data_IF_123624093270
#
_entry.id   IF_123624093270
#
_cell.length_a   1.000
_cell.length_b   1.000
_cell.length_c   1.000
_cell.angle_alpha   90.00
_cell.angle_beta   90.00
_cell.angle_gamma   90.00
#
_symmetry.space_group_name_H-M   'P 1'
#
loop_
_entity.id
_entity.type
_entity.pdbx_description
1 polymer ?
#
# COMPACT_ATOMS: atom_id res chain seq x y z
N UNK A 1 34.47 -7.16 -32.43
CA UNK A 1 33.40 -6.31 -32.09
C UNK A 1 32.70 -6.91 -31.28
N UNK A 2 32.96 -6.43 -29.81
CA UNK A 2 32.18 -7.08 -28.72
C UNK A 2 31.66 -6.31 -28.31
N UNK A 3 30.33 -5.76 -27.85
CA UNK A 3 29.66 -4.56 -26.71
C UNK A 3 29.82 -5.30 -25.73
N UNK A 4 29.94 -4.63 -24.42
CA UNK A 4 30.13 -4.88 -22.77
C UNK A 4 28.68 -5.50 -22.72
N UNK A 5 28.09 -6.32 -22.53
CA UNK A 5 26.72 -6.72 -22.04
C UNK A 5 26.63 -5.46 -20.79
N UNK A 6 25.52 -4.65 -20.76
CA UNK A 6 25.53 -4.00 -19.19
C UNK A 6 24.28 -4.72 -18.74
N UNK A 7 24.89 -5.04 -17.71
CA UNK A 7 24.04 -5.17 -16.45
C UNK A 7 22.43 -4.54 -16.58
N UNK A 8 21.07 -5.10 -16.56
CA UNK A 8 20.40 -4.07 -16.55
C UNK A 8 20.76 -3.48 -14.69
N UNK A 9 20.19 -2.09 -14.75
CA UNK A 9 20.16 -1.16 -13.43
C UNK A 9 19.36 -2.39 -12.49
N UNK A 10 19.80 -2.25 -11.08
CA UNK A 10 19.19 -2.80 -9.83
C UNK A 10 18.38 -2.14 -9.17
N UNK A 11 17.19 -3.05 -9.01
CA UNK A 11 15.83 -2.37 -8.33
C UNK A 11 16.01 -1.29 -7.61
N UNK A 12 16.29 0.05 -7.28
CA UNK A 12 16.38 1.27 -6.22
C UNK A 12 15.60 0.47 -4.84
N UNK A 13 16.21 0.11 -4.15
CA UNK A 13 15.38 -0.67 -3.14
C UNK A 13 14.69 0.24 -1.41
N UNK A 14 14.44 1.66 -2.36
CA UNK A 14 14.12 2.90 -1.38
C UNK A 14 12.76 2.79 -0.31
N UNK A 15 12.71 1.69 -0.52
CA UNK A 15 11.03 1.72 0.44
C UNK A 15 11.31 1.06 1.48
N UNK A 16 11.11 1.86 2.85
CA UNK A 16 11.16 1.27 4.33
C UNK A 16 9.44 0.63 4.10
N UNK A 17 9.73 -0.64 4.61
CA UNK A 17 8.39 -1.28 5.34
C UNK A 17 7.91 -0.60 6.65
N UNK A 18 6.84 -0.61 5.49
CA UNK A 18 5.27 0.33 6.57
C UNK A 18 5.09 -0.15 8.00
N UNK A 19 5.25 -1.37 7.81
CA UNK A 19 4.94 -2.24 9.21
C UNK A 19 6.33 -2.09 10.50
N UNK A 20 7.20 -1.91 10.13
CA UNK A 20 7.84 -2.03 11.28
C UNK A 20 9.53 -1.29 10.64
N UNK A 21 9.52 -0.71 10.01
CA UNK A 21 10.43 0.27 9.16
C UNK A 21 11.65 -0.59 8.61
N UNK A 22 12.08 -1.48 8.47
CA UNK A 22 13.15 -2.12 8.34
C UNK A 22 13.13 -2.36 6.63
N UNK A 23 14.51 -2.47 5.96
CA UNK A 23 14.93 -2.47 4.21
C UNK A 23 13.42 -3.00 3.64
N UNK A 24 12.86 -2.78 2.83
CA UNK A 24 12.24 -3.50 2.31
C UNK A 24 12.72 -4.65 1.48
N UNK A 25 12.26 -6.05 1.14
CA UNK A 25 13.02 -7.06 0.80
C UNK A 25 12.32 -7.01 -1.03
N UNK A 26 13.53 -6.96 -1.92
CA UNK A 26 13.36 -7.26 -3.37
C UNK A 26 12.06 -7.62 -3.88
N UNK A 27 12.17 -9.04 -3.31
CA UNK A 27 10.62 -9.98 -3.74
C UNK A 27 9.68 -9.92 -2.94
N UNK A 28 9.64 -8.52 -2.19
CA UNK A 28 8.22 -8.93 -1.27
C UNK A 28 8.22 -7.08 -0.89
N UNK A 29 8.81 -5.80 -1.56
CA UNK A 29 8.10 -4.92 -1.62
C UNK A 29 6.90 -4.22 -1.70
N UNK A 30 6.06 -3.62 -0.63
CA UNK A 30 6.70 -2.34 0.05
C UNK A 30 7.13 -3.65 1.22
N UNK A 31 7.12 -4.39 1.87
CA UNK A 31 7.33 -5.07 2.93
C UNK A 31 8.98 -5.97 3.56
N UNK A 32 9.17 -6.08 4.46
CA UNK A 32 10.47 -6.60 5.02
C UNK A 32 10.54 -8.26 4.67
N UNK A 33 9.27 -8.89 4.97
CA UNK A 33 9.45 -10.20 4.96
C UNK A 33 7.40 -10.32 4.73
N UNK A 34 6.98 -11.83 4.87
CA UNK A 34 5.96 -12.43 4.14
C UNK A 34 5.35 -11.79 5.67
N UNK A 35 5.72 -11.64 6.83
CA UNK A 35 4.83 -11.81 7.98
C UNK A 35 4.51 -10.14 7.66
N UNK A 36 5.16 -9.38 7.76
CA UNK A 36 4.69 -8.25 7.55
C UNK A 36 3.62 -7.59 6.82
N UNK A 37 3.42 -8.51 5.60
CA UNK A 37 2.53 -8.36 4.94
C UNK A 37 1.33 -9.09 5.23
N UNK A 38 1.32 -10.12 6.39
CA UNK A 38 0.05 -10.61 6.48
C UNK A 38 -0.39 -9.68 7.32
N UNK A 39 0.35 -9.09 8.71
CA UNK A 39 0.24 -8.34 9.68
C UNK A 39 -0.42 -7.17 8.97
N UNK A 40 -0.49 -6.39 7.71
CA UNK A 40 -0.96 -5.53 7.28
C UNK A 40 -1.85 -5.82 6.52
N UNK A 41 -2.34 -6.86 6.00
CA UNK A 41 -3.60 -7.54 5.49
C UNK A 41 -4.55 -7.82 7.01
N UNK A 42 -3.79 -8.09 8.04
CA UNK A 42 -4.59 -8.24 9.28
C UNK A 42 -5.59 -6.89 9.53
N UNK A 43 -4.41 -5.76 9.53
CA UNK A 43 -5.23 -4.63 9.60
C UNK A 43 -6.48 -3.95 8.66
N UNK A 44 -5.82 -4.33 7.14
CA UNK A 44 -7.16 -3.98 6.28
C UNK A 44 -8.55 -4.43 6.71
N UNK A 45 -8.55 -6.38 7.16
CA UNK A 45 -9.46 -6.97 7.39
C UNK A 45 -10.29 -6.50 8.39
N UNK A 46 -9.69 -6.14 9.87
CA UNK A 46 -10.23 -4.96 10.76
C UNK A 46 -10.45 -3.76 10.94
N UNK A 47 -10.48 -3.22 9.60
CA UNK A 47 -11.04 -1.80 9.00
C UNK A 47 -10.00 -0.79 9.67
N UNK A 48 -8.53 -1.29 10.01
CA UNK A 48 -7.99 -0.24 11.08
C UNK A 48 -7.31 0.96 10.03
N UNK A 49 -7.59 0.89 8.49
CA UNK A 49 -7.25 2.24 7.80
C UNK A 49 -8.19 2.71 7.51
N UNK A 50 -8.34 4.09 8.31
CA UNK A 50 -9.48 5.01 7.86
C UNK A 50 -9.03 6.20 7.12
N UNK A 51 -9.71 7.03 6.59
CA UNK A 51 -8.94 7.99 5.99
C UNK A 51 -10.07 9.53 6.29
N UNK A 52 -9.38 10.39 7.04
CA UNK A 52 -10.49 11.27 7.78
C UNK A 52 -10.81 12.35 6.98
N UNK A 53 -12.56 12.00 7.19
CA UNK A 53 -12.78 13.28 5.74
C UNK A 53 -14.01 14.34 6.52
N UNK A 54 -14.54 15.03 5.85
CA UNK A 54 -15.84 16.08 6.44
C UNK A 54 -16.52 14.78 7.05
N UNK A 55 -17.46 15.07 8.44
CA UNK A 55 -18.45 14.52 8.77
C UNK A 55 -19.39 14.43 7.53
N UNK A 56 -20.19 13.06 7.07
CA UNK A 56 -21.18 12.91 6.28
C UNK A 56 -22.27 13.86 7.30
N UNK A 57 -22.70 14.42 6.51
CA UNK A 57 -23.95 15.36 6.66
C UNK A 57 -25.02 14.28 7.37
N UNK A 58 -26.24 14.23 8.01
CA UNK A 58 -27.36 13.83 8.96
C UNK A 58 -28.06 13.22 6.92
N UNK A 59 -27.55 12.33 7.01
CA UNK A 59 -29.00 11.50 5.42
C UNK A 59 -30.44 11.18 6.46
N UNK A 60 -30.70 12.52 6.75
CA UNK A 60 -32.50 12.65 6.82
C UNK A 60 -33.18 12.51 5.74
N UNK A 61 -34.04 11.66 5.48
CA UNK A 61 -34.87 11.16 4.12
C UNK A 61 -34.68 11.82 3.26
N UNK A 62 -34.09 10.33 2.08
CA UNK A 62 -34.77 10.51 0.77
C UNK A 62 -34.36 11.03 -0.36
N UNK A 63 -32.89 11.77 -0.02
CA UNK A 63 -32.07 12.14 -1.43
C UNK A 63 -31.30 11.50 -1.64
N UNK A 64 -31.75 10.19 -2.63
CA UNK A 64 -30.73 9.38 -3.49
C UNK A 64 -30.43 10.68 -4.85
N UNK A 65 -28.66 10.76 -4.68
CA UNK A 65 -28.47 12.07 -5.77
C UNK A 65 -29.28 10.89 -7.02
N UNK A 66 -30.15 11.74 -8.02
CA UNK A 66 -30.85 11.00 -8.77
C UNK A 66 -29.96 11.52 -10.01
N UNK A 67 -29.31 10.28 -10.35
CA UNK A 67 -28.20 9.56 -11.32
C UNK A 67 -29.25 9.06 -12.68
N UNK A 68 -29.96 10.16 -13.01
CA UNK A 68 -29.97 9.94 -14.34
C UNK A 68 -28.43 9.47 -15.27
#
# INVERSE_FOLDING_TARGET
MNAPSRKPPEPKTTGRCPICGKPSAPDRRPFCSKRCAEIDLGRWLKGAYTVPGEPVGNIDDGTLDEFE
#
